data_IF_467753557666
#
_entry.id   IF_467753557666
#
_cell.length_a   1.000
_cell.length_b   1.000
_cell.length_c   1.000
_cell.angle_alpha   90.00
_cell.angle_beta   90.00
_cell.angle_gamma   90.00
#
_symmetry.space_group_name_H-M   'P 1'
#
loop_
_entity.id
_entity.type
_entity.pdbx_description
1 polymer ?
#
# COMPACT_ATOMS: atom_id res chain seq x y z
N UNK A 1 -43.69 -42.70 -27.01
CA UNK A 1 -43.57 -43.65 -25.83
C UNK A 1 -42.42 -43.42 -25.27
N UNK A 2 -42.69 -42.70 -23.92
CA UNK A 2 -42.82 -43.66 -22.86
C UNK A 2 -41.22 -43.37 -22.15
N UNK A 3 -40.86 -42.97 -21.20
CA UNK A 3 -41.58 -42.69 -20.08
C UNK A 3 -40.84 -42.85 -18.13
N UNK A 4 -40.05 -41.81 -18.02
CA UNK A 4 -39.31 -41.86 -16.64
C UNK A 4 -40.78 -42.23 -16.00
N UNK A 5 -40.11 -43.31 -14.62
CA UNK A 5 -40.55 -42.89 -12.88
C UNK A 5 -39.01 -43.02 -12.07
N UNK A 6 -39.13 -41.95 -11.32
CA UNK A 6 -39.15 -41.24 -9.97
C UNK A 6 -39.35 -42.75 -8.72
N UNK A 7 -38.85 -42.04 -7.83
CA UNK A 7 -39.32 -42.72 -6.37
C UNK A 7 -38.88 -43.91 -5.60
N UNK A 8 -38.26 -43.90 -4.20
CA UNK A 8 -38.37 -42.98 -3.01
C UNK A 8 -38.18 -43.89 -1.83
N UNK A 9 -37.76 -43.67 -0.37
CA UNK A 9 -37.71 -43.59 0.80
C UNK A 9 -36.39 -44.48 1.78
N UNK A 10 -36.22 -43.80 2.41
CA UNK A 10 -36.66 -43.10 3.94
C UNK A 10 -35.54 -43.19 4.73
N UNK A 11 -36.16 -41.95 5.83
CA UNK A 11 -34.89 -42.45 6.58
C UNK A 11 -34.63 -40.95 8.01
N UNK A 12 -35.58 -40.81 8.98
CA UNK A 12 -35.32 -40.09 10.34
C UNK A 12 -35.65 -38.68 10.45
N UNK A 13 -36.68 -38.33 10.86
CA UNK A 13 -36.92 -36.93 11.54
C UNK A 13 -36.84 -37.21 12.63
N UNK A 14 -36.03 -36.06 13.35
CA UNK A 14 -36.11 -35.96 14.84
C UNK A 14 -36.48 -34.51 15.05
N UNK A 15 -36.68 -34.16 15.66
CA UNK A 15 -37.68 -32.33 15.66
C UNK A 15 -36.98 -31.88 16.86
N UNK A 16 -36.43 -30.69 16.19
CA UNK A 16 -35.42 -29.89 16.87
C UNK A 16 -36.71 -28.20 16.95
N UNK A 17 -37.15 -28.16 17.79
CA UNK A 17 -38.22 -27.23 18.19
C UNK A 17 -37.72 -26.00 18.27
N UNK A 18 -37.55 -24.77 17.10
CA UNK A 18 -37.02 -24.03 16.91
C UNK A 18 -37.52 -22.83 18.03
N UNK A 19 -36.90 -22.05 18.43
CA UNK A 19 -37.85 -21.17 19.55
C UNK A 19 -36.88 -20.10 18.49
N UNK A 20 -37.68 -19.41 18.00
CA UNK A 20 -38.09 -18.24 17.44
C UNK A 20 -38.32 -16.97 18.04
N UNK A 21 -37.59 -16.19 19.23
CA UNK A 21 -37.68 -15.59 19.66
C UNK A 21 -36.57 -14.86 20.33
N UNK A 22 -35.16 -15.11 19.72
CA UNK A 22 -33.99 -14.63 19.84
C UNK A 22 -33.81 -13.50 18.98
N UNK A 23 -33.33 -12.55 19.40
CA UNK A 23 -32.99 -10.93 18.70
C UNK A 23 -32.26 -11.05 17.63
N UNK A 24 -32.48 -11.39 16.02
CA UNK A 24 -31.93 -11.42 15.42
C UNK A 24 -30.14 -10.61 15.34
N UNK A 25 -28.80 -11.41 15.15
CA UNK A 25 -27.59 -11.02 15.49
C UNK A 25 -27.87 -9.79 14.48
N UNK A 26 -27.30 -8.50 15.04
CA UNK A 26 -26.93 -7.09 14.26
C UNK A 26 -25.29 -7.38 13.50
N UNK A 27 -25.33 -8.13 11.98
CA UNK A 27 -25.27 -8.11 10.87
C UNK A 27 -24.53 -6.64 10.61
N UNK A 28 -24.89 -5.87 11.89
CA UNK A 28 -24.11 -4.09 10.91
C UNK A 28 -22.57 -4.08 10.38
N UNK A 29 -22.29 -4.25 9.15
CA UNK A 29 -21.37 -4.66 8.58
C UNK A 29 -20.55 -2.74 8.65
N UNK A 30 -20.13 -2.66 9.87
CA UNK A 30 -19.23 -1.38 9.69
C UNK A 30 -18.59 -0.96 8.84
N UNK A 31 -18.06 -2.07 7.94
CA UNK A 31 -17.32 -1.43 6.12
C UNK A 31 -18.60 -0.22 5.59
N UNK A 32 -19.70 -0.60 5.66
CA UNK A 32 -20.51 -0.36 5.08
C UNK A 32 -20.76 1.70 5.19
N UNK A 33 -20.59 1.93 6.67
CA UNK A 33 -20.66 3.44 7.11
C UNK A 33 -19.33 3.76 7.36
N UNK A 34 -18.35 3.23 6.57
CA UNK A 34 -17.00 3.69 6.63
C UNK A 34 -17.01 4.76 5.24
N UNK A 35 -16.45 5.44 4.96
CA UNK A 35 -16.13 6.21 2.91
C UNK A 35 -15.13 5.32 3.05
N UNK A 36 -15.26 5.26 1.64
CA UNK A 36 -14.06 4.31 0.93
C UNK A 36 -13.08 4.64 0.80
N UNK A 37 -12.36 6.22 0.94
CA UNK A 37 -10.93 5.99 1.28
C UNK A 37 -10.11 5.78 2.46
N UNK A 38 -11.08 5.66 3.82
CA UNK A 38 -10.75 4.84 4.79
C UNK A 38 -10.49 3.32 5.30
N UNK A 39 -10.89 2.82 4.56
CA UNK A 39 -10.93 1.49 4.03
C UNK A 39 -9.48 1.15 3.67
N UNK A 40 -8.82 1.56 2.41
CA UNK A 40 -7.86 1.79 1.25
C UNK A 40 -7.03 1.66 2.64
N UNK A 41 -7.02 2.97 3.82
CA UNK A 41 -5.64 3.34 4.39
C UNK A 41 -5.87 2.46 6.01
N UNK A 42 -6.63 2.22 6.17
CA UNK A 42 -6.99 0.82 6.94
C UNK A 42 -6.23 -0.69 6.82
N UNK A 43 -6.80 -1.03 5.46
CA UNK A 43 -5.69 -2.18 5.14
C UNK A 43 -4.68 -2.07 4.56
N UNK A 44 -4.12 -0.79 4.12
CA UNK A 44 -2.81 -0.32 3.59
C UNK A 44 -1.84 -1.22 4.27
N UNK A 45 -1.18 -2.84 2.87
CA UNK A 45 0.04 -3.47 3.58
C UNK A 45 0.66 -2.29 4.75
N UNK A 46 1.67 -3.52 5.39
CA UNK A 46 2.66 -2.57 6.45
C UNK A 46 4.45 -2.98 6.25
N UNK A 47 3.61 -4.35 6.15
CA UNK A 47 5.49 -5.37 5.30
C UNK A 47 5.02 -5.43 3.93
N UNK A 48 6.26 -5.76 3.41
CA UNK A 48 6.35 -6.29 1.92
C UNK A 48 5.51 -7.45 1.76
N UNK A 49 5.80 -8.21 2.47
CA UNK A 49 4.83 -9.78 2.69
C UNK A 49 3.83 -9.62 2.08
N UNK A 50 2.87 -8.70 2.70
CA UNK A 50 1.13 -8.28 2.50
C UNK A 50 1.26 -7.52 0.95
N UNK A 51 2.01 -7.12 0.09
CA UNK A 51 1.78 -6.11 -0.63
C UNK A 51 1.52 -7.64 -1.87
N UNK A 52 0.29 -7.45 -2.21
CA UNK A 52 0.18 -8.52 -3.46
C UNK A 52 0.12 -7.32 -5.39
N UNK A 53 0.82 -8.44 -5.91
CA UNK A 53 1.08 -8.09 -7.21
C UNK A 53 2.00 -7.80 -7.11
N UNK A 54 2.77 -7.12 -8.80
CA UNK A 54 4.17 -6.78 -8.94
C UNK A 54 5.30 -7.89 -8.78
N UNK A 55 4.83 -9.25 -8.03
CA UNK A 55 6.09 -10.37 -7.65
C UNK A 55 7.36 -10.24 -8.17
N UNK A 56 7.84 -10.02 -9.15
CA UNK A 56 9.20 -9.76 -9.33
C UNK A 56 9.78 -8.00 -8.82
N UNK A 57 8.94 -7.37 -8.78
CA UNK A 57 9.56 -5.57 -8.13
C UNK A 57 9.84 -6.05 -6.80
N UNK A 58 8.58 -6.44 -6.24
CA UNK A 58 8.61 -7.05 -4.31
C UNK A 58 9.49 -7.91 -4.09
N UNK A 59 10.06 -8.71 -5.04
CA UNK A 59 10.77 -10.02 -4.83
C UNK A 59 12.35 -9.11 -5.07
N UNK A 60 12.82 -7.95 -6.15
CA UNK A 60 13.35 -7.43 -6.00
C UNK A 60 13.96 -6.29 -4.69
N UNK A 61 13.16 -6.00 -4.27
CA UNK A 61 13.00 -4.75 -2.94
C UNK A 61 12.93 -5.93 -1.69
N UNK A 62 12.55 -7.27 -1.62
CA UNK A 62 13.36 -7.82 -0.54
C UNK A 62 14.35 -8.13 -0.61
N UNK A 63 15.08 -8.53 -1.53
CA UNK A 63 16.55 -8.21 -1.67
C UNK A 63 17.24 -7.13 -1.07
N UNK A 64 17.08 -6.30 -1.83
CA UNK A 64 17.64 -4.76 -1.45
C UNK A 64 17.31 -4.33 0.11
N UNK A 65 15.77 -5.04 0.48
CA UNK A 65 16.00 -4.62 2.14
C UNK A 65 17.19 -5.43 2.82
N UNK A 66 17.47 -6.88 2.25
CA UNK A 66 18.57 -7.83 3.41
C UNK A 66 19.76 -7.41 3.13
N UNK A 67 20.29 -6.70 1.73
CA UNK A 67 21.38 -6.18 1.84
C UNK A 67 21.77 -4.87 2.71
N UNK A 68 20.34 -4.26 2.72
CA UNK A 68 20.70 -2.78 3.50
C UNK A 68 21.78 -1.62 1.97
N UNK A 69 22.07 -2.12 0.94
CA UNK A 69 22.25 -1.15 0.13
C UNK A 69 21.48 -0.45 -1.06
N UNK A 70 20.68 0.58 -0.10
CA UNK A 70 19.29 1.20 -1.29
C UNK A 70 20.08 1.99 -2.18
N UNK A 71 19.57 1.20 -3.77
CA UNK A 71 20.16 2.46 -5.15
C UNK A 71 19.02 3.61 -5.11
N UNK A 72 19.05 4.48 -5.47
CA UNK A 72 18.11 5.71 -6.11
C UNK A 72 17.37 4.90 -7.15
N UNK A 73 16.19 4.43 -6.82
CA UNK A 73 15.23 3.80 -7.02
C UNK A 73 13.83 4.65 -7.90
N UNK A 74 13.41 4.96 -8.89
CA UNK A 74 12.15 5.23 -9.57
C UNK A 74 11.03 4.24 -9.92
N UNK A 75 10.01 4.34 -9.05
CA UNK A 75 8.87 3.12 -9.41
C UNK A 75 8.01 3.90 -10.30
N UNK A 76 7.82 3.61 -11.47
CA UNK A 76 6.16 3.97 -12.26
C UNK A 76 5.47 3.14 -12.42
N UNK A 77 4.37 3.37 -12.81
CA UNK A 77 3.18 2.64 -13.08
C UNK A 77 1.82 2.73 -12.84
N UNK A 78 0.72 2.39 -13.33
CA UNK A 78 -0.83 2.70 -12.76
C UNK A 78 -0.91 3.03 -11.52
N UNK A 79 -1.65 4.12 -11.43
CA UNK A 79 -2.56 4.58 -10.07
C UNK A 79 -2.87 3.13 -9.91
N UNK A 80 -3.17 2.59 -8.08
CA UNK A 80 -3.59 1.50 -7.28
C UNK A 80 -2.55 0.77 -7.13
N UNK A 81 -1.23 0.53 -8.30
CA UNK A 81 -1.11 -0.96 -8.00
C UNK A 81 -0.05 -0.87 -6.93
N UNK A 82 -0.36 -0.34 -5.39
CA UNK A 82 1.00 -0.28 -4.53
C UNK A 82 1.89 0.73 -4.78
N UNK A 83 2.64 1.19 -5.69
CA UNK A 83 3.59 2.09 -5.36
C UNK A 83 3.99 2.84 -4.55
N UNK A 84 3.19 3.68 -3.72
CA UNK A 84 3.75 3.95 -2.62
C UNK A 84 3.65 3.47 -1.11
N UNK A 85 2.66 2.40 -0.92
CA UNK A 85 2.53 1.41 -0.16
C UNK A 85 3.97 0.52 -0.18
N UNK A 86 4.31 -0.10 -1.23
CA UNK A 86 5.80 -0.81 -1.55
C UNK A 86 7.27 -0.24 -1.11
N UNK A 87 7.35 1.17 -1.27
CA UNK A 87 8.64 2.13 -1.07
C UNK A 87 8.16 2.26 0.78
N UNK A 88 7.11 2.92 1.31
CA UNK A 88 6.69 2.77 2.32
C UNK A 88 7.26 1.09 3.35
N UNK A 89 6.78 0.31 3.02
CA UNK A 89 7.02 -0.95 3.57
C UNK A 89 8.35 -1.28 3.58
N UNK A 90 9.08 -0.88 2.19
CA UNK A 90 10.74 -1.14 2.11
C UNK A 90 11.11 -0.33 2.98
N UNK A 91 11.07 0.92 2.72
CA UNK A 91 11.52 1.77 4.07
C UNK A 91 11.19 1.59 5.59
N UNK A 92 10.25 0.97 6.04
CA UNK A 92 10.00 0.40 7.14
C UNK A 92 11.05 -0.95 7.94
N UNK A 93 11.52 -1.63 7.04
CA UNK A 93 12.00 -3.11 6.81
C UNK A 93 13.55 -2.27 6.89
N UNK A 94 13.87 -1.45 6.25
CA UNK A 94 15.07 -1.15 5.95
C UNK A 94 15.80 -0.43 7.32
N UNK A 95 14.71 0.72 8.02
CA UNK A 95 14.92 1.55 9.16
C UNK A 95 14.18 1.39 10.72
N UNK A 96 13.16 -0.01 10.63
CA UNK A 96 13.27 -0.35 11.27
C UNK A 96 12.04 1.09 12.56
N UNK A 97 12.32 0.92 13.94
CA UNK A 97 12.46 2.40 14.53
C UNK A 97 12.73 3.39 14.50
N UNK A 98 14.00 3.69 13.63
CA UNK A 98 14.82 4.78 12.88
C UNK A 98 13.67 5.34 11.37
N UNK A 99 12.72 4.71 11.19
CA UNK A 99 11.76 5.21 10.27
C UNK A 99 11.89 6.32 10.26
N UNK A 100 10.95 6.93 11.75
CA UNK A 100 10.45 8.15 11.68
C UNK A 100 11.52 9.42 11.47
N UNK A 101 12.78 9.02 12.03
CA UNK A 101 13.72 10.23 11.96
C UNK A 101 14.45 9.77 10.69
N UNK A 102 14.78 8.59 9.80
CA UNK A 102 15.56 8.59 9.00
C UNK A 102 14.74 8.47 7.71
N UNK A 103 13.30 8.94 7.71
CA UNK A 103 12.58 9.00 6.05
C UNK A 103 12.07 10.81 6.26
N UNK A 104 12.50 11.09 4.89
CA UNK A 104 11.68 12.34 4.22
C UNK A 104 10.36 11.82 3.47
N UNK A 105 8.92 11.82 3.75
CA UNK A 105 8.32 11.99 2.48
C UNK A 105 7.76 13.05 2.20
N UNK A 106 7.77 13.50 1.01
CA UNK A 106 7.48 14.90 0.08
C UNK A 106 6.29 14.42 -0.49
N UNK A 107 5.24 14.51 -0.37
CA UNK A 107 3.88 14.08 -1.45
C UNK A 107 3.49 16.05 -2.15
N UNK A 108 3.69 15.91 -3.62
CA UNK A 108 3.76 17.07 -4.95
C UNK A 108 2.70 17.68 -4.54
N UNK A 109 1.46 16.89 -3.74
CA UNK A 109 0.24 17.68 -3.24
C UNK A 109 -0.02 18.61 -2.59
N UNK A 110 0.78 18.09 -1.59
CA UNK A 110 0.82 18.70 -0.09
C UNK A 110 1.70 20.28 -0.05
N UNK A 111 3.12 19.68 -0.85
CA UNK A 111 4.15 20.85 -1.11
C UNK A 111 3.95 21.24 -2.42
N UNK A 112 3.45 22.60 -2.48
CA UNK A 112 3.55 23.47 -3.16
C UNK A 112 4.46 24.12 -3.50
N UNK A 113 5.88 24.03 -4.16
CA UNK A 113 6.84 24.80 -4.73
C UNK A 113 8.33 24.05 -4.41
N UNK A 114 8.90 24.09 -5.51
CA UNK A 114 10.23 23.47 -5.92
C UNK A 114 10.97 23.58 -4.88
N UNK A 115 11.24 24.55 -4.30
CA UNK A 115 11.89 25.82 -3.59
C UNK A 115 11.64 25.09 -2.12
N UNK A 116 10.75 24.86 -1.61
CA UNK A 116 10.29 24.42 -0.57
C UNK A 116 10.98 22.80 -0.39
N UNK A 117 10.45 21.90 -1.35
CA UNK A 117 10.61 20.64 -1.33
C UNK A 117 12.45 21.10 -0.97
N UNK A 118 13.22 21.42 -2.16
CA UNK A 118 14.71 21.72 -2.06
C UNK A 118 14.97 22.05 -0.70
N UNK A 119 14.51 23.26 -0.01
CA UNK A 119 14.65 23.68 1.38
C UNK A 119 14.87 22.08 2.06
N UNK A 120 13.70 21.68 2.25
CA UNK A 120 13.40 20.63 3.08
C UNK A 120 14.42 19.40 2.90
N UNK A 121 14.87 18.90 1.57
CA UNK A 121 15.41 18.15 1.29
C UNK A 121 16.75 18.66 1.65
N UNK A 122 17.45 19.52 1.87
CA UNK A 122 18.91 20.13 2.25
C UNK A 122 18.57 20.22 3.67
N UNK A 123 18.12 20.36 4.62
CA UNK A 123 17.51 20.51 5.91
C UNK A 123 17.92 18.80 6.08
N UNK A 124 17.13 18.04 5.77
CA UNK A 124 16.69 16.66 6.15
C UNK A 124 18.58 16.13 5.62
N UNK A 125 18.84 16.06 4.61
CA UNK A 125 20.50 15.57 4.17
C UNK A 125 21.65 16.40 5.25
N UNK A 126 21.23 17.34 6.01
CA UNK A 126 22.17 17.96 6.48
C UNK A 126 22.28 17.81 8.29
N UNK A 127 20.57 16.95 8.50
CA UNK A 127 20.68 16.36 9.82
C UNK A 127 21.56 15.48 9.88
N UNK A 128 22.05 15.04 10.98
CA UNK A 128 22.59 13.80 11.73
C UNK A 128 21.74 12.77 12.30
N UNK A 129 21.17 11.52 11.85
CA UNK A 129 20.78 10.36 12.50
C UNK A 129 21.50 9.38 12.80
N UNK A 130 21.64 8.79 13.80
CA UNK A 130 22.41 7.44 13.95
C UNK A 130 21.85 6.26 13.81
N UNK A 131 21.96 6.09 12.17
CA UNK A 131 21.33 4.65 11.97
C UNK A 131 22.52 3.65 11.72
N UNK A 132 22.11 1.73 11.80
CA UNK A 132 22.83 1.01 12.13
C UNK A 132 24.04 0.67 10.80
N UNK A 133 25.20 -0.25 10.81
CA UNK A 133 26.04 0.26 10.18
C UNK A 133 24.98 -0.73 8.47
N UNK A 134 25.17 0.18 7.09
CA UNK A 134 24.85 -0.06 6.04
C UNK A 134 23.11 0.59 5.70
N UNK A 135 22.66 1.18 6.73
CA UNK A 135 21.36 1.88 6.50
C UNK A 135 21.40 3.62 6.11
N UNK A 136 21.19 3.88 5.08
CA UNK A 136 20.83 5.42 4.76
C UNK A 136 19.88 6.16 4.78
N UNK A 137 19.29 7.07 4.91
CA UNK A 137 18.26 8.15 4.85
C UNK A 137 17.98 7.99 3.91
N UNK A 138 16.28 8.10 3.85
CA UNK A 138 15.60 7.90 2.39
C UNK A 138 14.43 9.01 2.19
N UNK A 139 14.68 9.58 1.17
CA UNK A 139 13.53 10.53 0.86
C UNK A 139 13.20 10.07 -0.46
N UNK A 140 11.63 9.95 -0.06
CA UNK A 140 10.57 9.49 -0.73
C UNK A 140 9.47 10.78 -1.55
N UNK A 141 10.47 10.98 -2.56
CA UNK A 141 9.00 11.57 -3.64
C UNK A 141 7.71 11.10 -4.22
N UNK A 142 6.46 11.53 -3.64
CA UNK A 142 5.29 10.68 -4.40
C UNK A 142 4.64 11.96 -5.26
N UNK A 143 4.39 11.50 -6.02
CA UNK A 143 3.58 12.69 -7.38
C UNK A 143 4.69 13.16 -7.77
N UNK A 144 6.08 12.36 -7.96
CA UNK A 144 7.10 13.47 -8.59
C UNK A 144 7.06 14.17 -9.83
N UNK A 145 6.35 13.20 -10.88
CA UNK A 145 5.94 13.58 -12.17
C UNK A 145 5.07 15.40 -11.98
N UNK A 146 4.64 15.79 -10.81
CA UNK A 146 3.72 17.24 -10.30
C UNK A 146 5.12 18.05 -10.19
N UNK A 147 6.37 17.61 -9.72
CA UNK A 147 8.05 18.76 -9.63
C UNK A 147 8.62 18.87 -10.80
N UNK A 148 8.25 18.34 -11.74
CA UNK A 148 8.32 18.42 -13.20
C UNK A 148 7.72 19.56 -13.57
N UNK A 149 8.20 21.13 -13.96
CA UNK A 149 6.95 21.88 -14.18
C UNK A 149 7.02 21.57 -15.80
N UNK A 150 5.47 21.75 -15.83
CA UNK A 150 4.85 22.09 -17.18
C UNK A 150 5.67 23.27 -18.20
N UNK A 151 6.48 22.56 -18.43
CA UNK A 151 7.11 22.65 -20.20
C UNK A 151 6.30 21.97 -21.02
N UNK A 152 5.25 22.17 -21.64
CA UNK A 152 4.60 21.05 -22.69
C UNK A 152 6.09 21.22 -23.47
N UNK A 153 6.26 19.51 -23.83
CA UNK A 153 6.98 19.47 -24.69
C UNK A 153 6.36 19.72 -26.04
N UNK A 154 5.87 20.56 -26.61
CA UNK A 154 6.29 21.41 -27.44
C UNK A 154 7.68 21.27 -28.50
N UNK A 155 7.57 21.11 -29.79
CA UNK A 155 9.43 20.82 -29.82
C UNK A 155 9.91 19.62 -29.49
N UNK A 156 10.28 18.68 -30.51
CA UNK A 156 10.77 19.12 -32.17
C UNK A 156 10.03 17.71 -32.51
N UNK A 157 8.96 18.60 -33.70
CA UNK A 157 8.61 17.72 -34.50
C UNK A 157 9.59 18.41 -35.91
N UNK A 158 10.16 17.31 -36.42
CA UNK A 158 11.26 17.37 -37.27
C UNK A 158 11.97 16.50 -37.89
#
# INVERSE_FOLDING_TARGET
MSGQPESSSAGARKALHANANGPAPDYELPWLFTPPQRRVEKYRPVYLDDVVGNSETIERLKIIAKDGNMPHVIISGMPGIGKTTSILCLARTLLGDAYKEAVLELNASDERGIDVVRNRIKGFAQKKVTLPPGRHKLVILDEADRYAGRRPLRACAN
#
